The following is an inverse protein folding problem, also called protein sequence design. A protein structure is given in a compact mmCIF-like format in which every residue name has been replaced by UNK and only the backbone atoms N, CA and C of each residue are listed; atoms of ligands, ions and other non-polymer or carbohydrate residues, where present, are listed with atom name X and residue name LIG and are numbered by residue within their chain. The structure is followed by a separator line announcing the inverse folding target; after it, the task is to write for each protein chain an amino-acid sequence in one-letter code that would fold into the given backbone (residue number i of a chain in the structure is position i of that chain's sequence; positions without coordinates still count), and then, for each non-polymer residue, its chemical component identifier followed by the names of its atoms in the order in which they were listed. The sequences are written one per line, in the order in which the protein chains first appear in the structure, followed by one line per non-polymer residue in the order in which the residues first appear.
data_IF_695642232806
#
_entry.id   IF_695642232806
#
_cell.length_a   1.000
_cell.length_b   1.000
_cell.length_c   1.000
_cell.angle_alpha   90.00
_cell.angle_beta   90.00
_cell.angle_gamma   90.00
#
_symmetry.space_group_name_H-M   'P 1'
#
loop_
_entity.id
_entity.type
_entity.pdbx_description
1 polymer ?
#
# COMPACT_ATOMS: atom_id res chain seq x y z
N UNK A 1 -14.18 21.72 36.84
CA UNK A 1 -15.36 20.21 35.75
C UNK A 1 -14.81 20.54 34.33
N UNK A 2 -13.95 19.44 33.83
CA UNK A 2 -13.67 19.47 32.43
C UNK A 2 -14.52 18.70 31.37
N UNK A 3 -15.73 19.15 30.99
CA UNK A 3 -16.65 18.52 30.38
C UNK A 3 -16.08 18.58 28.56
N UNK A 4 -15.04 17.96 28.01
CA UNK A 4 -14.45 17.77 27.00
C UNK A 4 -13.92 16.39 26.34
N UNK A 5 -14.65 15.07 26.55
CA UNK A 5 -13.84 14.17 25.50
C UNK A 5 -14.66 13.12 25.44
N UNK A 6 -16.22 12.89 25.60
CA UNK A 6 -16.86 12.12 25.29
C UNK A 6 -17.49 11.70 24.29
N UNK A 7 -17.34 12.29 23.06
CA UNK A 7 -17.62 12.40 21.87
C UNK A 7 -16.35 12.57 20.60
N UNK A 8 -15.93 10.99 20.45
CA UNK A 8 -15.11 10.82 19.60
C UNK A 8 -15.95 9.72 19.15
N UNK A 9 -17.03 9.52 17.77
CA UNK A 9 -17.43 8.96 17.62
C UNK A 9 -17.23 7.44 18.08
N UNK A 10 -17.22 6.54 18.27
CA UNK A 10 -17.26 5.11 19.03
C UNK A 10 -17.51 4.38 17.31
N UNK A 11 -16.27 4.03 16.54
CA UNK A 11 -16.55 3.59 15.31
C UNK A 11 -17.82 2.25 15.77
N UNK A 12 -18.42 2.07 14.86
CA UNK A 12 -19.41 1.01 14.78
C UNK A 12 -19.10 -0.52 14.28
N UNK A 13 -19.00 -1.60 14.55
CA UNK A 13 -18.65 -2.76 13.85
C UNK A 13 -18.66 -3.07 12.64
N UNK A 14 -19.94 -2.69 12.16
CA UNK A 14 -20.76 -2.53 10.53
C UNK A 14 -19.07 -1.87 9.69
N UNK A 15 -19.15 -0.51 10.21
CA UNK A 15 -17.94 0.69 9.42
C UNK A 15 -16.93 -0.47 9.46
N UNK A 16 -16.52 -0.93 10.66
CA UNK A 16 -15.05 -1.52 11.13
C UNK A 16 -15.07 -2.62 9.79
N UNK A 17 -16.09 -3.45 10.11
CA UNK A 17 -15.70 -4.19 8.77
C UNK A 17 -16.01 -4.19 7.23
N UNK A 18 -16.31 -3.04 6.50
CA UNK A 18 -16.38 -2.11 5.65
C UNK A 18 -14.95 -1.95 5.46
N UNK A 19 -14.82 -1.47 6.29
CA UNK A 19 -12.78 -0.79 6.01
C UNK A 19 -12.03 -1.88 6.15
N UNK A 20 -12.36 -2.70 6.74
CA UNK A 20 -11.34 -4.05 7.04
C UNK A 20 -11.50 -5.10 5.34
N UNK A 21 -12.67 -4.82 5.01
CA UNK A 21 -12.90 -5.87 3.39
C UNK A 21 -12.17 -5.21 2.26
N UNK A 22 -12.44 -3.47 2.81
CA UNK A 22 -11.93 -1.97 1.56
C UNK A 22 -10.30 -2.58 1.49
N UNK A 23 -9.91 -1.87 2.59
CA UNK A 23 -8.07 -1.97 3.05
C UNK A 23 -7.68 -3.05 3.64
N UNK A 24 -7.91 -4.24 3.82
CA UNK A 24 -7.29 -5.42 4.52
C UNK A 24 -7.62 -4.77 6.07
N UNK A 25 -6.68 -6.12 6.45
CA UNK A 25 -6.16 -6.37 7.59
C UNK A 25 -5.34 -5.43 8.75
N UNK A 26 -4.61 -4.45 7.65
CA UNK A 26 -3.25 -3.51 8.16
C UNK A 26 -4.08 -2.03 8.43
N UNK A 27 -4.24 -1.79 9.31
CA UNK A 27 -4.80 -0.65 10.35
C UNK A 27 -3.98 0.90 8.95
N UNK A 28 -2.69 0.37 9.00
CA UNK A 28 -2.10 1.70 8.18
C UNK A 28 -2.14 2.20 6.84
N UNK A 29 -2.87 1.02 5.90
CA UNK A 29 -3.56 1.21 4.83
C UNK A 29 -4.91 1.89 4.83
N UNK A 30 -5.67 2.10 6.01
CA UNK A 30 -6.90 2.56 6.30
C UNK A 30 -6.53 4.07 5.71
N UNK A 31 -7.59 5.39 5.45
CA UNK A 31 -8.03 5.89 5.05
C UNK A 31 -7.54 7.11 6.46
N UNK A 32 -6.97 8.16 6.81
CA UNK A 32 -6.40 8.84 8.20
C UNK A 32 -7.50 9.02 8.82
N UNK A 33 -8.78 9.51 8.27
CA UNK A 33 -9.42 10.39 9.68
C UNK A 33 -9.80 9.06 10.38
N UNK A 34 -9.84 7.85 9.78
CA UNK A 34 -10.66 6.35 10.14
C UNK A 34 -9.59 5.70 10.97
N UNK A 35 -8.25 6.03 10.93
CA UNK A 35 -7.24 5.27 11.82
C UNK A 35 -7.30 4.96 13.61
N UNK A 36 -7.81 6.28 13.89
CA UNK A 36 -7.85 6.50 15.19
C UNK A 36 -9.00 5.44 15.48
N UNK A 37 -9.95 5.92 15.21
CA UNK A 37 -11.55 5.28 15.42
C UNK A 37 -11.55 3.57 15.27
N UNK A 38 -10.48 3.35 14.50
CA UNK A 38 -10.35 2.10 14.05
C UNK A 38 -9.40 0.94 14.77
N UNK A 39 -8.49 2.01 15.15
CA UNK A 39 -7.16 1.63 16.43
C UNK A 39 -8.10 1.33 17.52
N UNK A 40 -8.96 1.86 18.42
CA UNK A 40 -9.53 2.15 19.06
C UNK A 40 -10.67 0.84 19.12
N UNK A 41 -11.23 0.41 18.23
CA UNK A 41 -12.32 -0.38 17.88
C UNK A 41 -11.42 -1.70 17.79
N UNK A 42 -10.27 -1.37 17.18
CA UNK A 42 -9.46 -3.06 17.21
C UNK A 42 -9.25 -3.76 18.19
N UNK A 43 -8.72 -2.56 19.41
CA UNK A 43 -8.65 -3.65 20.88
C UNK A 43 -9.85 -4.66 21.47
N UNK A 44 -11.17 -4.55 20.50
CA UNK A 44 -12.47 -4.96 21.15
C UNK A 44 -12.11 -6.53 20.67
N UNK A 45 -12.72 -7.06 21.38
CA UNK A 45 -13.28 -8.95 20.39
C UNK A 45 -13.61 -8.88 19.48
N UNK A 46 -14.23 -8.45 18.75
CA UNK A 46 -15.22 -8.23 17.32
C UNK A 46 -14.22 -7.68 16.27
N UNK A 47 -13.21 -6.46 16.90
CA UNK A 47 -12.27 -5.75 16.05
C UNK A 47 -10.84 -6.93 15.83
N UNK A 48 -10.78 -7.48 16.85
CA UNK A 48 -10.04 -8.49 16.29
C UNK A 48 -10.60 -9.68 15.77
N UNK A 49 -11.29 -10.14 15.40
CA UNK A 49 -12.00 -11.62 15.01
C UNK A 49 -12.09 -11.14 13.12
N UNK A 50 -12.60 -9.74 13.24
CA UNK A 50 -12.45 -9.01 12.00
C UNK A 50 -11.12 -9.06 10.68
N UNK A 51 -10.27 -8.73 11.99
CA UNK A 51 -8.72 -8.04 11.13
C UNK A 51 -8.35 -9.53 11.16
N UNK A 52 -8.53 -10.45 12.11
CA UNK A 52 -7.77 -11.84 11.93
C UNK A 52 -8.33 -12.54 10.44
N UNK A 53 -9.79 -12.17 9.97
CA UNK A 53 -10.14 -12.83 9.10
C UNK A 53 -9.76 -12.41 8.05
N UNK A 54 -9.40 -10.65 7.66
CA UNK A 54 -9.31 -10.25 6.55
C UNK A 54 -7.65 -10.07 6.46
N UNK A 55 -6.65 -10.38 7.08
CA UNK A 55 -5.54 -10.33 7.17
C UNK A 55 -4.92 -12.02 6.93
N UNK A 56 -6.13 -12.89 7.12
CA UNK A 56 -5.65 -14.24 6.53
C UNK A 56 -5.86 -14.18 5.20
N UNK A 57 -6.96 -13.36 4.82
CA UNK A 57 -6.90 -13.13 3.40
C UNK A 57 -5.52 -12.57 2.29
N UNK A 58 -5.39 -11.46 2.86
CA UNK A 58 -3.91 -11.00 2.88
C UNK A 58 -2.87 -11.53 3.17
N UNK A 59 -2.52 -12.78 3.33
CA UNK A 59 -1.56 -13.59 3.61
C UNK A 59 -1.63 -14.55 2.96
N UNK A 60 -2.77 -14.59 2.63
CA UNK A 60 -3.10 -15.75 1.18
C UNK A 60 -2.48 -14.72 -0.26
N UNK A 61 -3.32 -13.48 0.16
CA UNK A 61 -2.74 -13.30 -1.50
C UNK A 61 -1.30 -12.82 -1.76
N UNK A 62 -0.63 -12.37 -0.26
CA UNK A 62 1.13 -12.00 -0.06
C UNK A 62 1.64 -13.23 -0.63
N UNK A 63 1.30 -14.28 -0.48
CA UNK A 63 2.27 -15.76 -0.76
C UNK A 63 2.10 -15.87 -1.97
N UNK A 64 1.32 -15.47 -2.95
CA UNK A 64 0.74 -15.35 -4.64
C UNK A 64 2.31 -14.81 -5.29
N UNK A 65 3.08 -15.71 -5.53
CA UNK A 65 4.39 -15.25 -6.24
C UNK A 65 4.19 -15.62 -7.92
N UNK A 66 4.41 -14.43 -8.38
CA UNK A 66 4.12 -14.64 -9.89
C UNK A 66 5.38 -15.18 -10.47
N UNK A 67 5.90 -15.71 -11.51
CA UNK A 67 7.22 -16.67 -11.89
C UNK A 67 7.78 -15.30 -12.38
N UNK A 68 9.24 -15.43 -12.33
CA UNK A 68 9.90 -13.94 -12.87
C UNK A 68 10.08 -14.01 -14.18
N UNK A 69 9.59 -12.47 -14.99
CA UNK A 69 9.43 -12.20 -16.65
C UNK A 69 10.55 -13.64 -17.16
N UNK A 70 10.11 -13.81 -18.16
CA UNK A 70 11.00 -14.44 -19.34
C UNK A 70 12.14 -13.51 -19.60
N UNK A 71 13.23 -14.40 -19.95
CA UNK A 71 14.34 -13.64 -19.96
C UNK A 71 14.73 -13.07 -21.16
N UNK A 72 13.70 -12.56 -22.62
CA UNK A 72 13.46 -11.97 -23.35
C UNK A 72 13.18 -10.70 -22.76
N UNK A 73 12.12 -10.37 -21.64
CA UNK A 73 11.49 -9.21 -21.22
C UNK A 73 12.07 -8.41 -20.21
N UNK A 74 13.36 -9.25 -20.13
CA UNK A 74 14.46 -8.69 -18.95
C UNK A 74 15.52 -7.65 -20.31
N UNK A 75 15.60 -8.88 -21.02
CA UNK A 75 16.59 -8.17 -21.78
C UNK A 75 16.21 -6.79 -22.47
N UNK A 76 14.81 -6.92 -23.24
CA UNK A 76 14.00 -5.98 -23.62
C UNK A 76 14.22 -4.50 -23.02
N UNK A 77 13.73 -4.58 -21.27
CA UNK A 77 13.90 -3.78 -20.83
C UNK A 77 15.45 -2.89 -20.30
N UNK A 78 16.44 -3.82 -20.50
CA UNK A 78 17.82 -3.53 -19.97
C UNK A 78 18.30 -2.91 -21.71
N UNK A 79 17.86 -3.38 -22.76
CA UNK A 79 18.16 -2.42 -24.21
C UNK A 79 17.45 -1.17 -23.92
N UNK A 80 15.99 -0.97 -23.37
CA UNK A 80 15.19 0.04 -23.62
C UNK A 80 16.09 1.47 -22.59
N UNK A 81 16.51 0.88 -21.18
CA UNK A 81 17.32 1.52 -20.15
C UNK A 81 18.62 2.14 -20.82
N UNK A 82 19.48 0.78 -21.36
CA UNK A 82 20.79 1.25 -21.97
C UNK A 82 20.32 2.79 -23.28
N UNK A 83 19.41 2.52 -24.09
CA UNK A 83 19.18 2.94 -25.31
C UNK A 83 18.78 4.79 -24.55
N UNK A 84 17.94 5.03 -23.68
CA UNK A 84 18.31 6.34 -22.99
C UNK A 84 19.24 7.16 -22.18
N UNK A 85 20.02 6.23 -21.83
CA UNK A 85 21.73 6.59 -21.26
C UNK A 85 22.50 6.97 -22.09
N UNK A 86 22.55 6.26 -23.32
CA UNK A 86 23.33 6.52 -24.57
C UNK A 86 22.81 7.80 -25.11
N UNK A 87 21.76 8.57 -25.49
CA UNK A 87 20.33 9.36 -25.66
C UNK A 87 21.30 10.21 -24.75
N UNK A 88 21.30 10.29 -23.82
CA UNK A 88 21.38 11.43 -22.52
C UNK A 88 22.73 11.92 -22.73
N UNK A 89 23.55 10.93 -22.66
CA UNK A 89 25.30 11.23 -23.07
C UNK A 89 25.43 12.14 -24.28
N UNK A 90 24.83 11.31 -24.74
CA UNK A 90 25.19 11.82 -26.50
C UNK A 90 24.62 13.73 -27.06
N UNK A 91 23.23 13.77 -26.07
CA UNK A 91 22.56 15.07 -25.57
C UNK A 91 23.95 16.15 -25.21
N UNK A 92 24.32 15.32 -23.78
CA UNK A 92 25.02 16.44 -22.82
C UNK A 92 26.59 16.36 -23.89
N UNK A 93 27.24 15.83 -24.44
CA UNK A 93 28.30 15.82 -25.49
C UNK A 93 27.68 16.76 -26.29
N UNK A 94 26.63 16.85 -27.28
CA UNK A 94 26.53 18.02 -27.70
C UNK A 94 26.12 19.54 -27.42
N UNK A 95 25.70 19.35 -25.80
CA UNK A 95 25.61 20.66 -24.98
C UNK A 95 27.05 21.35 -24.65
N UNK A 96 27.82 20.57 -24.99
CA UNK A 96 29.13 20.87 -24.36
C UNK A 96 30.64 21.29 -25.82
N UNK A 97 29.43 21.63 -26.61
CA UNK A 97 30.40 21.76 -27.96
C UNK A 97 31.54 21.14 -28.83
N UNK A 98 31.46 19.54 -28.55
CA UNK A 98 32.14 18.88 -28.74
C UNK A 98 31.74 17.88 -30.38
N UNK A 99 30.81 18.84 -31.04
CA UNK A 99 30.42 18.64 -32.54
C UNK A 99 31.06 19.17 -33.37
#
# INVERSE_FOLDING_TARGET
MAEGSRNEPAMDARRFAVLAQAYGGDLRRWPEAERMAGTVFAASGAGKAILRQAGTLDALLDSYRVDAPDKALHGSILQAAGRHLVQRRRQWFWWLGLG
#
